data_IF_816120807874
#
_entry.id   IF_816120807874
#
_cell.length_a   1.000
_cell.length_b   1.000
_cell.length_c   1.000
_cell.angle_alpha   90.00
_cell.angle_beta   90.00
_cell.angle_gamma   90.00
#
_symmetry.space_group_name_H-M   'P 1'
#
loop_
_entity.id
_entity.type
_entity.pdbx_description
1 polymer ?
#
# COMPACT_ATOMS: atom_id res chain seq x y z
N UNK A 1 14.35 -15.76 -34.01
CA UNK A 1 13.77 -16.09 -32.82
C UNK A 1 12.60 -15.16 -33.00
N UNK A 2 11.29 -16.35 -33.13
CA UNK A 2 10.00 -15.26 -32.53
C UNK A 2 9.69 -14.62 -31.73
N UNK A 3 9.37 -13.27 -31.90
CA UNK A 3 8.78 -12.78 -30.65
C UNK A 3 8.28 -13.41 -29.36
N UNK A 4 8.53 -13.47 -28.15
CA UNK A 4 7.93 -14.17 -27.30
C UNK A 4 6.47 -13.94 -27.14
N UNK A 5 5.62 -14.70 -27.04
CA UNK A 5 4.08 -14.90 -26.78
C UNK A 5 3.44 -13.58 -26.39
N UNK A 6 4.10 -13.25 -25.60
CA UNK A 6 3.79 -11.85 -24.43
C UNK A 6 4.23 -10.47 -25.16
N UNK A 7 5.09 -10.47 -26.38
CA UNK A 7 4.79 -9.52 -27.21
C UNK A 7 4.16 -9.55 -28.06
N UNK A 8 3.63 -10.69 -28.67
CA UNK A 8 2.70 -10.59 -29.53
C UNK A 8 1.70 -10.37 -28.38
N UNK A 9 1.22 -10.50 -27.40
CA UNK A 9 -0.14 -10.57 -26.74
C UNK A 9 -0.53 -9.07 -25.84
N UNK A 10 0.55 -7.91 -26.42
CA UNK A 10 0.67 -6.19 -26.40
C UNK A 10 -0.29 -6.10 -26.93
N UNK A 11 0.31 -6.55 -28.36
CA UNK A 11 -0.90 -6.16 -29.69
C UNK A 11 -2.07 -6.47 -29.76
N UNK A 12 -2.78 -7.72 -29.33
CA UNK A 12 -3.77 -8.51 -29.58
C UNK A 12 -5.15 -8.20 -28.76
N UNK A 13 -5.94 -7.50 -29.50
CA UNK A 13 -7.14 -6.73 -29.35
C UNK A 13 -8.18 -7.36 -27.90
N UNK A 14 -7.72 -9.02 -27.86
CA UNK A 14 -8.15 -9.52 -26.90
C UNK A 14 -7.54 -9.27 -25.74
N UNK A 15 -6.17 -9.60 -25.57
CA UNK A 15 -5.85 -9.26 -24.01
C UNK A 15 -6.10 -7.65 -23.81
N UNK A 16 -7.45 -7.86 -22.75
CA UNK A 16 -7.72 -6.03 -22.30
C UNK A 16 -6.69 -5.51 -20.75
N UNK A 17 -5.19 -6.42 -20.26
CA UNK A 17 -5.35 -5.82 -19.20
C UNK A 17 -3.88 -7.17 -18.90
N UNK A 18 -2.60 -6.48 -18.30
CA UNK A 18 -1.41 -7.84 -17.98
C UNK A 18 -1.60 -6.62 -16.70
N UNK A 19 -0.87 -8.18 -16.06
CA UNK A 19 -0.80 -8.64 -14.48
C UNK A 19 0.48 -9.05 -14.22
N UNK A 20 1.78 -8.30 -13.79
CA UNK A 20 2.77 -8.64 -13.01
C UNK A 20 3.50 -9.03 -11.61
N UNK A 21 2.72 -10.00 -11.41
CA UNK A 21 3.32 -10.48 -10.01
C UNK A 21 4.42 -10.48 -10.12
N UNK A 22 4.15 -9.22 -8.44
CA UNK A 22 5.56 -8.98 -8.15
C UNK A 22 5.85 -9.22 -6.43
N UNK A 23 7.13 -9.77 -5.78
CA UNK A 23 8.60 -9.50 -6.33
C UNK A 23 8.63 -10.19 -7.65
N UNK A 24 9.18 -9.62 -8.83
CA UNK A 24 10.07 -10.92 -9.65
C UNK A 24 11.44 -11.49 -9.17
N UNK A 25 12.10 -12.80 -9.53
CA UNK A 25 13.23 -13.39 -9.22
C UNK A 25 14.25 -12.39 -9.19
N UNK A 26 15.26 -12.31 -8.57
CA UNK A 26 16.29 -11.26 -8.82
C UNK A 26 17.03 -10.72 -9.94
N UNK A 27 17.55 -12.30 -10.65
CA UNK A 27 17.64 -11.82 -12.02
C UNK A 27 17.03 -11.55 -13.47
N UNK A 28 15.53 -10.89 -12.92
CA UNK A 28 14.59 -10.15 -13.72
C UNK A 28 14.99 -8.65 -13.43
N UNK A 29 14.78 -8.17 -14.31
CA UNK A 29 15.27 -6.42 -14.04
C UNK A 29 13.45 -6.02 -13.99
N UNK A 30 13.06 -5.57 -12.55
CA UNK A 30 11.03 -5.64 -12.85
C UNK A 30 10.87 -3.94 -13.30
N UNK A 31 12.13 -3.12 -13.57
CA UNK A 31 11.92 -1.84 -14.28
C UNK A 31 11.43 -2.26 -15.46
N UNK A 32 12.05 -2.82 -16.31
CA UNK A 32 12.18 -3.46 -17.69
C UNK A 32 11.03 -4.27 -18.33
N UNK A 33 10.02 -4.74 -17.15
CA UNK A 33 9.53 -5.84 -17.83
C UNK A 33 8.02 -4.72 -16.91
N UNK A 34 8.07 -3.47 -16.27
CA UNK A 34 6.85 -3.43 -15.87
C UNK A 34 6.77 -2.00 -17.40
N UNK A 35 8.11 -1.46 -17.78
CA UNK A 35 7.88 -0.23 -18.43
C UNK A 35 7.76 -1.06 -20.12
N UNK A 36 7.82 -2.23 -20.45
CA UNK A 36 7.23 -2.72 -21.62
C UNK A 36 5.66 -2.91 -21.61
N UNK A 37 5.10 -2.88 -20.56
CA UNK A 37 3.63 -3.13 -20.31
C UNK A 37 2.75 -2.09 -21.18
N UNK A 38 2.07 -1.91 -21.99
CA UNK A 38 1.39 -1.06 -22.81
C UNK A 38 0.33 -0.37 -21.65
N UNK A 39 0.74 1.21 -21.54
CA UNK A 39 -0.06 1.86 -20.13
C UNK A 39 -1.21 1.54 -20.23
N UNK A 40 -2.12 1.82 -21.17
CA UNK A 40 -3.66 1.05 -20.99
C UNK A 40 -4.29 -0.47 -20.61
N UNK A 41 -2.91 -1.41 -20.72
CA UNK A 41 -3.35 -2.14 -20.21
C UNK A 41 -2.59 -3.04 -18.39
N UNK A 42 -1.67 -1.79 -18.35
CA UNK A 42 -1.12 -1.92 -16.95
C UNK A 42 -2.27 -1.71 -15.55
N UNK A 43 -2.81 -3.30 -15.68
CA UNK A 43 -3.69 -3.10 -14.53
C UNK A 43 -3.20 -2.48 -12.94
N UNK A 44 -2.52 -3.21 -12.71
CA UNK A 44 -1.88 -2.85 -11.11
C UNK A 44 -1.60 -1.23 -11.45
N UNK A 45 -1.33 -0.25 -12.36
CA UNK A 45 -0.97 0.59 -11.98
C UNK A 45 0.44 1.54 -11.85
N UNK A 46 0.98 0.13 -12.15
CA UNK A 46 2.79 0.02 -11.74
C UNK A 46 4.41 1.12 -12.76
N UNK A 47 3.46 0.91 -14.06
CA UNK A 47 3.94 1.81 -15.39
C UNK A 47 4.20 3.30 -14.75
N UNK A 48 5.43 4.12 -14.96
CA UNK A 48 5.45 4.94 -14.73
C UNK A 48 4.41 6.34 -15.02
N UNK A 49 3.94 6.13 -16.14
CA UNK A 49 2.84 6.99 -16.68
C UNK A 49 1.63 7.11 -16.09
N UNK A 50 1.17 5.67 -15.30
CA UNK A 50 -0.04 5.63 -14.72
C UNK A 50 0.87 6.23 -12.87
N UNK A 51 1.97 6.29 -12.56
CA UNK A 51 2.48 6.86 -11.41
C UNK A 51 2.41 8.01 -11.20
N UNK A 52 2.57 8.82 -12.92
CA UNK A 52 2.73 10.14 -13.14
C UNK A 52 1.40 10.54 -13.21
N UNK A 53 0.15 9.62 -13.62
CA UNK A 53 -1.29 10.33 -14.07
C UNK A 53 -1.72 10.75 -12.52
N UNK A 54 -1.52 9.81 -11.49
CA UNK A 54 -1.72 9.84 -10.26
C UNK A 54 -1.39 10.32 -9.24
N UNK A 55 -0.01 11.07 -9.52
CA UNK A 55 0.65 12.01 -8.74
C UNK A 55 0.37 13.34 -8.93
N UNK A 56 0.43 13.32 -10.19
CA UNK A 56 -0.73 15.08 -11.23
C UNK A 56 -2.08 15.34 -10.29
N UNK A 57 -2.65 14.13 -10.22
CA UNK A 57 -4.42 13.75 -9.74
C UNK A 57 -5.46 14.65 -10.93
N UNK A 58 -6.30 15.20 -10.21
CA UNK A 58 -7.46 15.64 -10.69
C UNK A 58 -7.99 14.64 -12.22
N UNK A 59 -8.08 15.82 -13.41
CA UNK A 59 -8.47 14.83 -14.64
C UNK A 59 -7.53 13.68 -15.09
N UNK A 60 -5.67 13.53 -14.91
CA UNK A 60 -5.27 12.69 -14.67
C UNK A 60 -5.17 11.31 -14.08
N UNK A 61 -5.72 11.35 -12.83
CA UNK A 61 -6.30 10.47 -12.33
C UNK A 61 -7.29 9.38 -13.16
N UNK A 62 -8.12 9.85 -13.23
CA UNK A 62 -9.23 9.40 -14.25
C UNK A 62 -9.04 8.66 -15.53
N UNK A 63 -7.53 8.98 -15.60
CA UNK A 63 -6.83 7.92 -16.96
C UNK A 63 -6.07 6.95 -16.39
N UNK A 64 -5.64 7.37 -14.96
CA UNK A 64 -4.71 6.62 -14.51
C UNK A 64 -5.58 4.82 -14.00
N UNK A 65 -4.64 3.85 -14.05
CA UNK A 65 -4.76 2.50 -13.59
C UNK A 65 -4.15 3.02 -11.78
N UNK A 66 -4.85 2.56 -11.16
CA UNK A 66 -4.05 2.92 -9.41
C UNK A 66 -4.35 1.40 -8.71
N UNK A 67 -3.10 1.57 -7.98
CA UNK A 67 -2.64 -0.07 -7.51
C UNK A 67 -3.94 -0.25 -6.55
N UNK A 68 -4.02 -1.40 -6.87
CA UNK A 68 -5.72 -2.37 -6.11
C UNK A 68 -5.46 -1.72 -4.33
N UNK A 69 -4.19 -1.96 -4.36
CA UNK A 69 -4.28 -2.07 -2.50
C UNK A 69 -4.16 -0.53 -1.94
N UNK A 70 -3.66 0.64 -2.71
CA UNK A 70 -4.06 1.93 -1.66
C UNK A 70 -5.54 2.10 -2.23
N UNK A 71 -6.10 1.77 -3.03
CA UNK A 71 -7.37 2.26 -3.30
C UNK A 71 -8.39 1.69 -3.11
N UNK A 72 -8.00 0.32 -2.68
CA UNK A 72 -8.98 -0.87 -1.70
C UNK A 72 -8.87 0.05 -0.08
N UNK A 73 -7.80 0.46 0.17
CA UNK A 73 -7.25 1.24 1.33
C UNK A 73 -8.50 2.48 1.77
N UNK A 74 -7.87 3.10 0.24
CA UNK A 74 -8.62 4.38 0.58
C UNK A 74 -10.23 4.18 0.33
N UNK A 75 -10.58 3.60 -0.37
CA UNK A 75 -12.02 2.96 -0.28
C UNK A 75 -12.62 2.45 1.34
N UNK A 76 -12.32 1.97 1.95
CA UNK A 76 -11.97 1.49 3.15
C UNK A 76 -12.04 2.38 4.31
N UNK A 77 -11.07 3.44 4.34
CA UNK A 77 -10.98 4.70 4.97
C UNK A 77 -12.31 5.62 4.67
N UNK A 78 -13.11 5.87 3.37
CA UNK A 78 -14.19 6.57 3.04
C UNK A 78 -15.33 5.62 3.45
N UNK A 79 -15.44 4.66 3.68
CA UNK A 79 -16.74 4.01 4.39
C UNK A 79 -16.99 3.99 5.95
N UNK A 80 -15.41 4.22 6.43
CA UNK A 80 -15.23 4.33 7.91
C UNK A 80 -15.04 5.98 8.67
N UNK A 81 -14.58 7.24 7.81
CA UNK A 81 -14.08 8.27 8.21
C UNK A 81 -15.26 9.16 7.34
N UNK A 82 -16.00 10.36 7.25
CA UNK A 82 -17.07 11.06 7.13
C UNK A 82 -16.33 11.70 6.25
N UNK A 83 -15.16 12.40 6.66
CA UNK A 83 -14.27 13.33 6.03
C UNK A 83 -13.12 13.39 6.32
N UNK A 84 -12.56 12.93 5.15
CA UNK A 84 -10.83 13.52 5.09
C UNK A 84 -10.27 14.42 4.91
N UNK A 85 -10.92 15.21 4.75
CA UNK A 85 -10.17 16.58 4.33
C UNK A 85 -9.72 17.43 5.60
N UNK A 86 -8.70 18.14 5.52
CA UNK A 86 -7.90 18.78 6.34
C UNK A 86 -7.05 17.26 7.52
N UNK A 87 -7.18 16.16 7.63
CA UNK A 87 -6.91 15.20 8.45
C UNK A 87 -5.37 15.20 8.47
N UNK A 88 -4.66 14.93 9.59
CA UNK A 88 -2.90 14.60 9.50
C UNK A 88 -3.02 12.98 9.27
N UNK A 89 -2.47 12.52 8.24
CA UNK A 89 -2.43 11.35 7.39
C UNK A 89 -0.97 10.74 7.49
N UNK A 90 -0.58 10.16 8.46
CA UNK A 90 0.71 9.52 8.04
C UNK A 90 0.73 7.75 7.39
N UNK A 91 1.65 7.85 6.23
CA UNK A 91 2.21 6.63 5.78
C UNK A 91 3.22 5.95 6.09
N UNK A 92 3.62 5.04 6.86
CA UNK A 92 4.53 4.15 6.72
C UNK A 92 5.20 3.27 6.34
N UNK A 93 5.90 3.89 5.41
CA UNK A 93 6.49 3.33 3.69
C UNK A 93 6.61 3.82 2.98
N UNK A 94 7.72 3.63 1.90
CA UNK A 94 7.25 4.73 0.36
C UNK A 94 7.54 3.55 -0.39
N UNK A 95 7.40 2.38 -0.79
CA UNK A 95 7.12 1.69 -1.70
C UNK A 95 6.49 2.09 -2.90
N UNK A 96 7.14 1.39 -4.27
CA UNK A 96 6.28 2.20 -5.39
C UNK A 96 4.80 1.56 -5.76
N UNK A 97 4.60 0.46 -4.58
CA UNK A 97 3.45 -0.18 -4.86
C UNK A 97 2.69 0.13 -4.00
N UNK A 98 2.59 0.65 -2.63
CA UNK A 98 1.78 0.64 -1.90
C UNK A 98 2.05 1.86 -1.31
N UNK A 99 3.13 2.48 -0.49
CA UNK A 99 3.40 3.66 0.22
C UNK A 99 3.33 5.25 -0.47
N UNK A 100 3.79 5.34 -1.58
CA UNK A 100 3.91 6.35 -3.17
C UNK A 100 2.35 5.99 -3.18
N UNK A 101 2.26 5.19 -3.63
CA UNK A 101 0.64 5.62 -4.29
C UNK A 101 -0.63 5.89 -3.24
N UNK A 102 -0.50 5.52 -1.99
CA UNK A 102 -1.28 5.71 -0.84
C UNK A 102 -1.24 6.94 -0.40
N UNK A 103 -0.09 7.68 -0.75
CA UNK A 103 0.61 9.09 -0.16
C UNK A 103 -0.18 10.04 -1.06
N UNK A 104 -0.18 9.73 -2.03
CA UNK A 104 -1.19 10.59 -3.39
C UNK A 104 -2.58 10.46 -3.64
N UNK A 105 -3.14 9.70 -3.24
CA UNK A 105 -4.24 9.14 -2.85
C UNK A 105 -4.76 9.96 -1.69
N UNK A 106 -4.24 9.67 -0.75
CA UNK A 106 -4.87 10.62 0.58
C UNK A 106 -4.70 12.41 0.11
N UNK A 107 -3.40 12.59 -0.54
CA UNK A 107 -3.27 14.22 -0.82
C UNK A 107 -4.98 15.03 -2.02
N UNK A 108 -5.30 13.60 -2.89
CA UNK A 108 -5.99 14.35 -3.73
C UNK A 108 -7.58 14.18 -2.53
N UNK A 109 -7.62 13.66 -1.66
CA UNK A 109 -8.62 13.54 -0.25
C UNK A 109 -8.80 14.78 0.07
N UNK A 110 -7.61 15.49 -0.05
CA UNK A 110 -6.96 16.92 1.28
C UNK A 110 -6.40 16.26 2.39
N UNK A 111 -5.86 15.49 2.44
CA UNK A 111 -5.42 15.29 3.80
C UNK A 111 -4.06 15.78 4.00
N UNK A 112 -3.44 16.20 4.80
CA UNK A 112 -2.18 16.52 5.41
C UNK A 112 -1.29 15.21 5.60
N UNK A 113 -0.35 15.15 4.64
CA UNK A 113 0.42 13.72 4.53
C UNK A 113 1.94 13.40 4.59
N UNK A 114 2.09 13.01 5.99
CA UNK A 114 3.43 12.52 6.55
C UNK A 114 3.96 11.24 5.68
N UNK A 115 5.11 10.82 5.19
CA UNK A 115 5.68 10.10 4.45
C UNK A 115 6.62 9.17 5.76
N UNK A 116 6.70 8.24 6.32
CA UNK A 116 8.09 8.00 7.26
C UNK A 116 8.17 6.46 6.73
N UNK A 117 9.53 6.64 7.28
CA UNK A 117 10.26 5.07 6.57
C UNK A 117 11.87 5.01 7.78
N UNK A 118 12.77 4.02 7.34
CA UNK A 118 13.20 3.27 8.25
C UNK A 118 14.96 4.01 8.56
N UNK A 119 14.63 5.69 7.53
CA UNK A 119 15.35 6.89 8.21
C UNK A 119 14.77 7.93 8.60
N UNK A 120 13.93 8.01 8.89
CA UNK A 120 12.37 9.34 9.86
C UNK A 120 13.17 9.08 11.16
N UNK A 121 13.30 10.43 11.81
CA UNK A 121 13.61 10.27 13.05
C UNK A 121 12.83 10.61 13.91
N UNK A 122 12.77 10.33 15.26
CA UNK A 122 11.44 10.08 16.25
C UNK A 122 10.33 9.10 15.12
N UNK A 123 10.15 8.60 14.39
CA UNK A 123 9.04 8.21 13.99
C UNK A 123 8.21 7.96 14.64
N UNK A 124 8.24 7.37 16.14
CA UNK A 124 6.91 6.80 16.63
C UNK A 124 5.78 8.24 17.67
N UNK A 125 6.87 9.42 17.42
CA UNK A 125 6.46 10.70 18.06
C UNK A 125 5.86 11.43 16.75
N UNK A 126 5.95 11.14 14.95
CA UNK A 126 5.73 11.58 14.40
C UNK A 126 4.06 10.94 13.84
N UNK A 127 4.14 9.43 14.26
CA UNK A 127 2.86 8.44 14.06
C UNK A 127 1.81 9.10 15.00
N UNK A 128 2.10 9.09 16.37
CA UNK A 128 1.73 9.03 17.22
C UNK A 128 0.33 10.73 17.63
N UNK A 129 0.74 11.56 16.55
CA UNK A 129 0.24 12.68 16.31
C UNK A 129 -1.10 12.36 15.33
N UNK A 130 -0.84 11.44 14.37
CA UNK A 130 -1.84 11.82 13.22
C UNK A 130 -3.34 10.95 13.26
N UNK A 131 -3.89 11.81 12.68
CA UNK A 131 -5.75 10.70 12.64
C UNK A 131 -6.02 9.58 12.63
N UNK A 132 -5.06 9.46 11.08
CA UNK A 132 -4.72 8.36 10.29
C UNK A 132 -3.49 7.78 9.95
N UNK A 133 -3.36 6.61 10.40
CA UNK A 133 -2.31 5.76 10.20
C UNK A 133 -2.45 4.53 9.11
N UNK A 134 -1.50 4.43 7.91
CA UNK A 134 -1.43 3.60 6.99
C UNK A 134 -0.31 2.66 7.52
N UNK A 135 0.03 1.60 7.54
CA UNK A 135 0.90 0.82 7.90
C UNK A 135 1.59 0.13 6.84
N UNK A 136 2.34 -0.20 5.91
CA UNK A 136 2.74 -0.91 4.90
C UNK A 136 4.58 -1.08 4.32
N UNK A 137 5.18 -1.33 5.48
CA UNK A 137 6.50 -2.04 5.71
C UNK A 137 6.63 -3.40 5.48
N UNK A 138 5.96 -3.98 6.02
CA UNK A 138 6.01 -5.73 5.84
C UNK A 138 7.37 -5.87 7.39
N UNK A 139 6.54 -5.64 8.37
CA UNK A 139 7.05 -5.93 9.41
C UNK A 139 6.25 -6.69 10.86
N UNK A 140 6.40 -7.49 10.89
CA UNK A 140 5.28 -8.40 11.78
C UNK A 140 4.89 -7.48 12.96
N UNK A 141 4.61 -6.83 13.64
CA UNK A 141 3.59 -6.38 15.05
C UNK A 141 5.00 -5.36 15.15
N UNK A 142 5.54 -4.81 14.63
CA UNK A 142 6.33 -3.83 14.96
C UNK A 142 5.39 -2.67 15.30
N UNK A 143 4.24 -2.05 14.80
CA UNK A 143 3.66 -0.96 15.51
C UNK A 143 3.26 -0.93 16.42
N UNK A 144 3.12 -0.60 17.58
CA UNK A 144 2.29 -0.94 18.79
C UNK A 144 1.60 0.32 18.91
N UNK A 145 1.13 0.46 20.32
CA UNK A 145 0.24 1.84 20.97
C UNK A 145 0.82 2.69 21.06
N UNK A 146 2.06 2.95 21.03
CA UNK A 146 2.93 4.23 21.57
C UNK A 146 2.74 5.29 20.19
N UNK A 147 2.80 4.51 18.94
CA UNK A 147 2.63 5.07 17.77
C UNK A 147 1.62 5.50 17.62
N UNK A 148 0.21 5.15 18.18
CA UNK A 148 -0.76 5.59 17.65
C UNK A 148 -1.50 6.91 18.81
N UNK A 149 -2.17 7.88 18.16
CA UNK A 149 -2.92 8.73 18.75
C UNK A 149 -4.37 7.93 19.29
N UNK A 150 -4.81 8.59 20.62
CA UNK A 150 -6.15 8.05 20.88
C UNK A 150 -7.32 8.68 19.62
N UNK A 151 -7.93 7.20 19.70
CA UNK A 151 -9.15 7.57 18.41
C UNK A 151 -8.64 8.00 16.88
N UNK A 152 -7.17 7.21 16.55
CA UNK A 152 -6.97 6.81 15.31
C UNK A 152 -7.35 6.32 14.62
N UNK A 153 -7.21 5.89 13.49
CA UNK A 153 -7.86 5.38 12.45
C UNK A 153 -6.49 4.28 11.44
N UNK A 154 -6.61 3.37 11.95
CA UNK A 154 -5.51 2.68 11.29
C UNK A 154 -5.81 1.70 9.73
N UNK A 155 -4.79 1.75 8.75
CA UNK A 155 -5.06 0.53 8.00
C UNK A 155 -3.73 0.03 8.09
N UNK A 156 -3.82 -1.73 8.04
CA UNK A 156 -2.77 -2.13 8.21
C UNK A 156 -2.98 -3.43 6.77
N UNK A 157 -2.11 -2.59 6.13
CA UNK A 157 -1.41 -3.09 4.56
C UNK A 157 -0.55 -4.34 4.83
N UNK A 158 -0.17 -4.84 6.14
CA UNK A 158 0.89 -5.74 6.55
C UNK A 158 0.55 -6.81 5.86
N UNK A 159 1.13 -7.89 5.44
CA UNK A 159 0.79 -9.74 5.28
C UNK A 159 2.29 -10.10 5.48
N UNK A 160 2.47 -10.29 7.07
CA UNK A 160 3.39 -11.30 7.59
C UNK A 160 3.37 -12.90 7.73
N UNK A 161 4.24 -14.07 7.89
CA UNK A 161 4.06 -14.92 8.28
C UNK A 161 4.83 -15.08 8.99
N UNK A 162 4.75 -15.57 10.29
CA UNK A 162 5.44 -15.91 11.65
C UNK A 162 4.94 -17.09 12.13
N UNK A 163 6.51 -18.16 12.58
CA UNK A 163 6.56 -19.00 12.95
C UNK A 163 5.68 -19.18 14.47
N UNK A 164 4.69 -20.05 14.57
CA UNK A 164 3.80 -19.74 15.95
C UNK A 164 4.08 -21.38 16.14
N UNK A 165 4.65 -22.13 17.81
CA UNK A 165 4.22 -23.11 18.20
C UNK A 165 2.98 -23.72 18.87
N UNK A 166 2.01 -24.56 18.38
CA UNK A 166 0.65 -24.81 18.59
C UNK A 166 0.80 -25.39 19.81
N UNK A 167 -0.48 -25.28 20.48
CA UNK A 167 -0.77 -25.93 21.72
C UNK A 167 -0.71 -27.60 21.98
N UNK A 168 -0.30 -27.86 20.78
CA UNK A 168 -0.28 -29.98 21.06
C UNK A 168 1.51 -29.72 20.66
N UNK A 169 2.62 -28.72 20.83
CA UNK A 169 3.85 -28.75 20.70
C UNK A 169 4.28 -29.01 19.38
N UNK A 170 3.69 -28.75 17.98
CA UNK A 170 4.19 -28.60 16.38
C UNK A 170 4.03 -27.33 16.09
N UNK A 171 5.07 -27.02 15.52
CA UNK A 171 5.31 -26.19 14.68
C UNK A 171 4.17 -25.63 13.21
N UNK A 172 3.55 -24.15 13.76
CA UNK A 172 2.60 -23.74 12.91
C UNK A 172 3.02 -22.45 12.48
N UNK A 173 2.00 -21.63 11.37
CA UNK A 173 2.49 -20.02 10.91
C UNK A 173 1.35 -19.86 11.05
N UNK A 174 1.36 -17.81 11.61
CA UNK A 174 0.17 -17.16 11.61
C UNK A 174 0.53 -16.53 11.25
N UNK A 175 -0.67 -15.48 9.98
CA UNK A 175 -0.56 -14.62 9.14
C UNK A 175 -0.89 -13.29 9.96
N UNK A 176 0.02 -12.48 10.46
CA UNK A 176 -0.13 -10.99 10.93
C UNK A 176 0.03 -9.63 10.11
N UNK A 177 -0.38 -8.95 10.70
CA UNK A 177 0.21 -7.41 10.12
C UNK A 177 1.10 -7.03 10.15
N UNK A 178 1.29 -5.32 10.20
CA UNK A 178 2.21 -4.73 10.39
C UNK A 178 2.22 -4.13 11.87
N UNK A 179 0.70 -3.90 12.39
CA UNK A 179 0.21 -3.19 13.93
C UNK A 179 0.76 -4.89 14.90
N UNK A 180 0.74 -4.36 15.93
CA UNK A 180 0.29 -5.65 16.67
C UNK A 180 -0.91 -5.05 17.55
N UNK A 181 -2.42 -5.71 16.85
CA UNK A 181 -3.52 -5.71 16.85
C UNK A 181 -3.95 -5.59 18.44
N UNK A 182 -3.38 -6.19 19.18
CA UNK A 182 -3.68 -6.42 20.88
C UNK A 182 -3.01 -5.18 21.74
N UNK A 183 -1.81 -4.50 21.28
CA UNK A 183 -1.56 -3.34 21.84
C UNK A 183 -1.84 -1.80 21.40
N UNK A 184 -2.71 -2.72 20.07
CA UNK A 184 -3.05 -1.09 19.31
C UNK A 184 -4.51 -1.13 19.83
N UNK A 185 -5.30 -2.07 20.12
CA UNK A 185 -7.03 -1.87 19.87
C UNK A 185 -7.93 -0.83 21.50
N UNK A 186 -7.15 -0.60 22.53
CA UNK A 186 -7.24 -0.07 23.71
C UNK A 186 -7.44 1.50 22.75
N UNK A 187 -6.41 2.08 21.97
CA UNK A 187 -6.23 3.21 21.47
C UNK A 187 -7.26 3.75 20.10
N UNK A 188 -7.49 2.86 19.23
CA UNK A 188 -8.24 2.78 18.37
C UNK A 188 -9.30 3.10 17.99
N UNK A 189 -10.25 3.92 17.30
CA UNK A 189 -11.43 4.03 16.94
C UNK A 189 -11.84 2.85 16.19
N UNK A 190 -10.89 2.74 15.33
CA UNK A 190 -11.22 1.79 14.04
C UNK A 190 -9.95 1.05 13.53
N UNK A 191 -9.88 -0.15 13.71
CA UNK A 191 -8.26 -0.49 12.82
C UNK A 191 -9.09 -1.69 12.09
N UNK A 192 -8.52 -1.62 10.66
CA UNK A 192 -8.59 -3.00 9.29
C UNK A 192 -7.24 -3.73 9.19
N UNK A 193 -7.44 -4.85 9.16
CA UNK A 193 -6.27 -5.89 8.72
C UNK A 193 -6.82 -6.28 7.08
#
# INVERSE_FOLDING_TARGET
PTPSSAASDVYKRQVHGILVQLPLPKQIDERKVIDAIVVEKDVDGFHAINAGRLSIGGDMLKKAFIPCTPLGSLLLLKDHVEDLKGKSAVVIGRSNIVGKPMSQLLIEESCTVTVVHSKTKEIEKVCSQADIIVAAIGRAEMIDSKWLKDGAVVIDVGINRISITKEDGSEGSKIVGDVDFDSALEKLSLIHI
#
